data_IF_712939133435
#
_entry.id   IF_712939133435
#
_cell.length_a   1.000
_cell.length_b   1.000
_cell.length_c   1.000
_cell.angle_alpha   90.00
_cell.angle_beta   90.00
_cell.angle_gamma   90.00
#
_symmetry.space_group_name_H-M   'P 1'
#
loop_
_entity.id
_entity.type
_entity.pdbx_description
1 polymer ?
#
# COMPACT_ATOMS: atom_id res chain seq x y z
N UNK A 1 4.45 -23.27 -32.64
CA UNK A 1 5.08 -23.22 -31.78
C UNK A 1 5.15 -22.03 -31.04
N UNK A 2 4.10 -21.38 -29.97
CA UNK A 2 4.91 -20.13 -29.34
C UNK A 2 5.80 -20.39 -27.73
N UNK A 3 6.14 -18.95 -28.43
CA UNK A 3 7.25 -19.39 -26.87
C UNK A 3 7.36 -18.22 -26.05
N UNK A 4 7.14 -18.08 -25.05
CA UNK A 4 7.03 -16.91 -23.83
C UNK A 4 8.08 -17.30 -23.27
N UNK A 5 8.85 -16.55 -23.19
CA UNK A 5 10.02 -16.39 -21.87
C UNK A 5 10.12 -14.97 -21.07
N UNK A 6 10.05 -15.38 -20.00
CA UNK A 6 9.84 -14.16 -18.78
C UNK A 6 11.08 -14.41 -17.57
N UNK A 7 11.73 -13.24 -17.32
CA UNK A 7 12.61 -13.77 -16.30
C UNK A 7 11.77 -13.37 -14.96
N UNK A 8 10.75 -13.37 -14.60
CA UNK A 8 10.23 -12.68 -13.82
C UNK A 8 9.72 -14.02 -13.14
N UNK A 9 9.75 -14.12 -11.35
CA UNK A 9 9.63 -15.08 -10.68
C UNK A 9 8.16 -14.95 -10.14
N UNK A 10 6.71 -15.63 -10.40
CA UNK A 10 5.88 -15.11 -9.81
C UNK A 10 5.54 -16.04 -8.78
N UNK A 11 5.50 -15.87 -7.65
CA UNK A 11 4.84 -16.65 -6.10
C UNK A 11 3.48 -16.78 -6.27
N UNK A 12 2.87 -17.85 -6.31
CA UNK A 12 1.08 -17.86 -6.18
C UNK A 12 0.86 -19.19 -5.46
N UNK A 13 -0.84 -19.05 -4.61
CA UNK A 13 -1.20 -19.59 -4.00
C UNK A 13 -1.34 -19.29 -2.74
N UNK A 14 -1.54 -20.24 -1.68
CA UNK A 14 -1.81 -20.09 -0.07
C UNK A 14 -0.13 -20.30 0.47
N UNK A 15 0.70 -19.32 0.97
CA UNK A 15 2.45 -19.26 1.55
C UNK A 15 2.50 -18.36 0.68
N UNK A 16 2.38 -18.45 -0.57
CA UNK A 16 3.10 -17.22 -1.58
C UNK A 16 4.25 -16.20 -0.64
N UNK A 17 3.47 -15.64 0.52
CA UNK A 17 4.57 -14.58 0.66
C UNK A 17 5.53 -14.91 1.72
N UNK A 18 5.67 -16.36 2.25
CA UNK A 18 6.64 -16.55 2.88
C UNK A 18 7.84 -16.38 1.54
N UNK A 19 8.18 -16.04 0.54
CA UNK A 19 9.29 -16.59 0.03
C UNK A 19 9.42 -14.86 -0.05
N UNK A 20 9.31 -13.69 1.07
CA UNK A 20 9.61 -12.63 1.44
C UNK A 20 10.49 -12.77 2.29
N UNK A 21 10.74 -14.03 3.34
CA UNK A 21 11.89 -14.15 4.48
C UNK A 21 13.27 -14.71 3.44
N UNK A 22 13.07 -14.65 2.00
CA UNK A 22 14.35 -15.27 1.40
C UNK A 22 15.15 -14.38 1.09
N UNK A 23 14.72 -12.55 1.33
CA UNK A 23 15.71 -11.02 1.11
C UNK A 23 16.00 -11.13 2.63
N UNK A 24 17.68 -11.24 3.02
CA UNK A 24 17.83 -10.94 4.06
C UNK A 24 19.02 -9.82 3.51
N UNK A 25 19.64 -9.09 4.51
CA UNK A 25 20.16 -7.50 4.86
C UNK A 25 19.91 -6.66 3.74
N UNK A 26 18.39 -6.32 3.36
CA UNK A 26 18.23 -5.94 1.98
C UNK A 26 17.02 -4.51 2.95
N UNK A 27 17.59 -3.58 2.14
CA UNK A 27 16.27 -2.21 2.38
C UNK A 27 15.40 -2.30 1.73
N UNK A 28 14.21 -2.45 2.06
CA UNK A 28 13.48 -2.77 1.45
C UNK A 28 12.18 -1.07 1.54
N UNK A 29 12.07 -0.91 0.52
CA UNK A 29 10.84 0.08 0.55
C UNK A 29 9.61 -0.40 0.25
N UNK A 30 8.31 -0.13 0.76
CA UNK A 30 7.30 -0.34 0.71
C UNK A 30 6.46 0.89 0.07
N UNK A 31 5.63 0.63 -1.03
CA UNK A 31 4.79 2.02 -1.64
C UNK A 31 3.46 1.02 -1.17
N UNK A 32 2.55 1.64 -0.67
CA UNK A 32 1.40 1.48 -0.62
C UNK A 32 0.23 2.25 -0.43
N UNK A 33 -0.97 1.67 -0.35
CA UNK A 33 -2.16 2.74 0.22
C UNK A 33 -2.43 2.68 1.21
N UNK A 34 -3.64 4.23 2.05
CA UNK A 34 -3.57 4.14 3.39
C UNK A 34 -4.70 2.93 3.87
N UNK A 35 -5.51 2.54 2.78
CA UNK A 35 -6.01 1.31 3.12
C UNK A 35 -5.09 0.39 3.83
N UNK A 36 -4.19 -0.35 2.99
CA UNK A 36 -3.43 -1.44 3.72
C UNK A 36 -3.09 -1.16 5.26
N UNK A 37 -2.75 0.51 5.03
CA UNK A 37 -2.64 0.80 7.05
C UNK A 37 -3.29 0.39 7.76
N UNK A 38 -4.40 1.38 7.18
CA UNK A 38 -5.58 1.05 8.09
C UNK A 38 -6.28 -0.36 8.51
N UNK A 39 -5.82 -0.83 7.31
CA UNK A 39 -6.77 -2.44 7.82
C UNK A 39 -5.94 -3.59 8.37
N UNK A 40 -4.78 -3.13 9.16
CA UNK A 40 -3.69 -3.93 9.67
C UNK A 40 -2.95 -4.89 8.78
N UNK A 41 -3.34 -4.51 7.10
CA UNK A 41 -2.76 -5.83 6.19
C UNK A 41 -1.11 -5.77 5.82
N UNK A 42 -0.82 -4.50 6.17
CA UNK A 42 0.74 -4.13 5.66
C UNK A 42 1.54 -4.98 6.82
N UNK A 43 1.02 -4.79 8.22
CA UNK A 43 1.92 -5.37 9.32
C UNK A 43 1.50 -6.88 8.99
N UNK A 44 0.61 -7.62 8.51
CA UNK A 44 0.75 -8.96 8.10
C UNK A 44 2.00 -9.00 7.07
N UNK A 45 2.04 -8.36 6.25
CA UNK A 45 2.95 -8.54 5.30
C UNK A 45 4.27 -8.41 5.35
N UNK A 46 4.61 -7.37 6.64
CA UNK A 46 5.85 -7.15 7.39
C UNK A 46 6.52 -8.03 8.55
N UNK A 47 5.40 -9.07 8.39
CA UNK A 47 5.78 -10.33 9.41
C UNK A 47 6.56 -11.97 8.61
N UNK A 48 6.50 -11.46 7.61
CA UNK A 48 7.55 -12.30 6.80
C UNK A 48 8.56 -11.82 6.00
N UNK A 49 8.93 -10.51 6.35
CA UNK A 49 9.98 -9.67 6.00
C UNK A 49 11.50 -10.52 7.48
N UNK A 50 12.57 -11.05 6.54
CA UNK A 50 13.52 -11.30 7.37
C UNK A 50 14.12 -10.13 8.42
N UNK A 51 14.28 -10.37 9.77
CA UNK A 51 14.44 -9.39 10.63
C UNK A 51 16.09 -8.83 10.42
N UNK A 52 16.83 -9.15 9.86
CA UNK A 52 18.07 -8.25 8.97
C UNK A 52 17.87 -7.45 8.14
N UNK A 53 16.64 -7.15 7.69
CA UNK A 53 16.26 -6.08 6.69
C UNK A 53 15.68 -4.72 7.00
N UNK A 54 16.16 -3.50 6.82
CA UNK A 54 15.72 -2.95 7.24
C UNK A 54 14.30 -1.86 6.37
N UNK A 55 13.06 -1.92 6.67
CA UNK A 55 11.84 -1.29 5.72
C UNK A 55 11.84 -0.18 6.01
N UNK A 56 11.12 0.80 5.02
CA UNK A 56 10.94 2.23 4.83
C UNK A 56 9.21 2.18 3.90
N UNK A 57 8.17 2.89 4.77
CA UNK A 57 6.81 2.92 4.15
C UNK A 57 6.42 4.31 3.64
N UNK A 58 6.12 4.13 2.16
CA UNK A 58 5.65 5.10 1.50
C UNK A 58 3.86 5.44 1.52
N UNK A 59 2.95 6.03 1.93
CA UNK A 59 1.59 5.75 1.78
C UNK A 59 1.16 6.23 0.44
N UNK A 60 0.53 5.96 -0.50
CA UNK A 60 0.29 6.75 -1.35
C UNK A 60 -1.15 7.27 -1.38
N UNK A 61 -1.61 8.38 -0.70
CA UNK A 61 -3.42 8.90 -1.08
C UNK A 61 -4.22 9.01 -2.20
N UNK A 62 -4.77 8.31 -2.21
CA UNK A 62 -5.96 8.13 -3.92
C UNK A 62 -6.34 9.67 -3.83
N UNK A 63 -6.38 10.34 -4.97
CA UNK A 63 -6.46 11.71 -4.90
C UNK A 63 -8.23 11.79 -4.89
N UNK A 64 -8.96 11.03 -4.94
CA UNK A 64 -10.27 10.93 -5.05
C UNK A 64 -11.26 11.25 -4.05
N UNK A 65 -10.28 11.66 -2.44
CA UNK A 65 -10.77 11.96 -1.00
C UNK A 65 -10.95 13.26 -1.28
N UNK A 66 -10.10 14.56 -1.94
CA UNK A 66 -9.78 15.75 -1.72
C UNK A 66 -10.87 16.63 -2.56
N UNK A 67 -11.85 16.17 -3.33
CA UNK A 67 -13.06 17.15 -3.96
C UNK A 67 -14.29 17.27 -3.37
N UNK A 68 -14.57 15.80 -2.32
CA UNK A 68 -15.73 15.65 -1.34
C UNK A 68 -15.53 16.70 -0.21
N UNK A 69 -14.42 16.72 0.20
CA UNK A 69 -14.44 17.91 1.87
C UNK A 69 -14.20 18.80 0.99
N UNK A 70 -13.09 19.34 0.12
CA UNK A 70 -13.50 20.60 -0.55
C UNK A 70 -15.22 21.55 -0.66
N UNK A 71 -16.09 20.57 -1.14
CA UNK A 71 -17.42 20.54 -1.22
C UNK A 71 -18.26 20.91 -0.27
N UNK A 72 -18.02 20.04 0.56
CA UNK A 72 -18.62 19.68 1.93
C UNK A 72 -18.21 21.34 2.68
N UNK A 73 -17.25 21.39 2.57
CA UNK A 73 -16.62 22.91 3.21
C UNK A 73 -17.48 23.66 2.40
N UNK A 74 -17.42 23.98 1.33
CA UNK A 74 -18.11 25.38 0.92
C UNK A 74 -19.88 24.95 0.77
N UNK A 75 -20.39 24.20 1.35
CA UNK A 75 -21.80 23.77 1.22
C UNK A 75 -21.95 23.84 2.51
N UNK A 76 -20.89 23.91 3.86
CA UNK A 76 -20.62 24.57 5.57
C UNK A 76 -20.88 25.95 5.53
N UNK A 77 -20.18 26.69 4.35
CA UNK A 77 -19.49 28.11 4.22
C UNK A 77 -21.18 29.00 3.75
N UNK A 78 -21.69 28.55 2.99
CA UNK A 78 -22.80 29.26 2.80
C UNK A 78 -24.25 28.81 3.20
N UNK A 79 -24.18 28.10 4.25
CA UNK A 79 -25.11 28.29 5.19
C UNK A 79 -25.18 28.87 6.25
N UNK A 80 -23.38 29.14 6.44
CA UNK A 80 -23.67 30.07 7.42
C UNK A 80 -23.66 31.99 7.43
N UNK A 81 -23.93 31.77 6.16
CA UNK A 81 -24.01 33.65 5.70
C UNK A 81 -26.14 33.29 5.42
N UNK A 82 -26.79 32.66 5.64
CA UNK A 82 -28.29 32.65 5.61
C UNK A 82 -28.80 32.70 7.17
N UNK A 83 -27.74 32.82 8.18
CA UNK A 83 -28.24 32.45 9.17
C UNK A 83 -27.84 33.91 10.11
#
# INVERSE_FOLDING_TARGET
>A
MKKLQMQTTIYTGEGALEALATYTNKKIFIVTDPFMVSSGLLEQVMVHFDSSNTTAVLVRLPLIHRLKQSLLGLKQCKRSKES
#
